data_IF_984330057856
#
_entry.id   IF_984330057856
#
_cell.length_a   1.000
_cell.length_b   1.000
_cell.length_c   1.000
_cell.angle_alpha   90.00
_cell.angle_beta   90.00
_cell.angle_gamma   90.00
#
_symmetry.space_group_name_H-M   'P 1'
#
loop_
_entity.id
_entity.type
_entity.pdbx_description
1 polymer ?
#
# COMPACT_ATOMS: atom_id res chain seq x y z
N UNK A 1 -7.37 -43.08 -4.90
CA UNK A 1 -6.88 -41.97 -6.26
C UNK A 1 -5.39 -42.25 -6.55
N UNK A 2 -4.95 -42.38 -7.58
CA UNK A 2 -3.21 -42.82 -8.46
C UNK A 2 -2.49 -42.01 -7.40
N UNK A 3 -2.53 -40.82 -6.87
CA UNK A 3 -1.57 -40.00 -6.03
C UNK A 3 -1.82 -40.88 -4.52
N UNK A 4 -0.94 -41.35 -3.90
CA UNK A 4 -1.08 -42.14 -2.16
C UNK A 4 -1.22 -40.57 -1.48
N UNK A 5 -1.75 -40.72 -0.38
CA UNK A 5 -2.40 -40.04 0.95
C UNK A 5 -0.48 -39.03 1.55
N UNK A 6 0.28 -39.79 1.25
CA UNK A 6 1.94 -39.11 1.18
C UNK A 6 1.95 -38.24 0.90
N UNK A 7 1.69 -37.66 -0.48
CA UNK A 7 1.73 -36.78 -1.77
C UNK A 7 0.93 -35.60 -1.10
N UNK A 8 -0.12 -35.79 -0.52
CA UNK A 8 -1.01 -34.86 -0.22
C UNK A 8 -0.24 -34.62 1.20
N UNK A 9 -0.46 -35.26 2.13
CA UNK A 9 0.04 -34.64 3.46
C UNK A 9 1.59 -33.77 3.17
N UNK A 10 2.30 -34.43 2.53
CA UNK A 10 3.78 -34.02 2.07
C UNK A 10 3.50 -32.10 1.40
N UNK A 11 2.48 -32.30 0.55
CA UNK A 11 2.29 -31.08 -0.43
C UNK A 11 1.51 -30.16 1.07
N UNK A 12 0.94 -30.56 1.85
CA UNK A 12 -0.09 -29.74 3.02
C UNK A 12 0.97 -29.19 3.96
N UNK A 13 1.74 -29.71 4.22
CA UNK A 13 3.05 -29.56 5.11
C UNK A 13 4.00 -28.66 4.65
N UNK A 14 4.11 -28.40 3.56
CA UNK A 14 5.04 -27.26 2.37
C UNK A 14 4.18 -26.13 2.35
N UNK A 15 2.75 -26.38 2.09
CA UNK A 15 1.90 -25.36 1.68
C UNK A 15 1.68 -25.39 0.00
N UNK A 16 2.23 -26.41 -0.29
CA UNK A 16 2.08 -26.44 -2.01
C UNK A 16 0.69 -26.93 -2.70
N UNK A 17 0.14 -26.06 -3.42
CA UNK A 17 -1.08 -26.48 -4.48
C UNK A 17 -1.15 -27.71 -5.64
N UNK A 18 -1.24 -28.37 -5.18
CA UNK A 18 -1.24 -29.55 -6.23
C UNK A 18 -2.30 -29.72 -7.09
N UNK A 19 -1.97 -29.57 -8.39
CA UNK A 19 -2.98 -29.51 -9.44
C UNK A 19 -3.26 -31.10 -10.42
N UNK A 20 -4.26 -31.86 -10.53
CA UNK A 20 -4.03 -32.76 -11.12
C UNK A 20 -5.11 -32.56 -12.41
N UNK A 21 -4.23 -33.17 -13.47
CA UNK A 21 -4.38 -32.65 -14.58
C UNK A 21 -4.95 -34.25 -15.39
N UNK A 22 -5.71 -34.60 -16.44
CA UNK A 22 -6.10 -35.01 -16.66
C UNK A 22 -4.53 -36.08 -17.92
N UNK A 23 -4.75 -37.58 -18.00
CA UNK A 23 -3.55 -38.31 -18.82
C UNK A 23 -3.60 -37.78 -19.75
N UNK A 24 -4.93 -37.22 -20.80
CA UNK A 24 -4.57 -36.61 -22.10
C UNK A 24 -4.11 -35.19 -21.91
N UNK A 25 -3.91 -34.59 -21.34
CA UNK A 25 -3.15 -33.20 -21.34
C UNK A 25 -1.96 -32.85 -21.33
N UNK A 26 -1.25 -32.19 -22.62
CA UNK A 26 0.29 -32.13 -22.83
C UNK A 26 0.59 -30.98 -21.81
N UNK A 27 2.15 -31.73 -21.52
CA UNK A 27 2.58 -30.43 -20.64
C UNK A 27 2.64 -29.04 -20.91
N UNK A 28 2.92 -29.16 -22.20
CA UNK A 28 2.99 -27.91 -23.00
C UNK A 28 1.77 -27.03 -22.69
N UNK A 29 0.51 -27.45 -22.71
CA UNK A 29 -0.78 -26.84 -22.81
C UNK A 29 -1.14 -26.36 -21.08
N UNK A 30 -1.11 -27.34 -20.35
CA UNK A 30 -0.95 -27.03 -19.14
C UNK A 30 0.20 -25.87 -18.71
N UNK A 31 1.41 -25.51 -18.90
CA UNK A 31 1.95 -24.47 -19.24
C UNK A 31 1.56 -23.28 -19.66
N UNK A 32 1.00 -23.45 -20.91
CA UNK A 32 0.66 -22.11 -21.71
C UNK A 32 -0.54 -21.55 -21.09
N UNK A 33 -1.89 -22.70 -20.58
CA UNK A 33 -2.75 -22.27 -19.79
C UNK A 33 -2.51 -21.69 -18.23
N UNK A 34 -1.24 -21.80 -17.46
CA UNK A 34 -1.09 -21.10 -16.58
C UNK A 34 -0.58 -19.97 -16.63
N UNK A 35 0.29 -19.75 -18.00
CA UNK A 35 0.82 -18.23 -18.27
C UNK A 35 -0.06 -17.64 -18.44
N UNK A 36 -1.02 -17.94 -19.19
CA UNK A 36 -2.17 -16.99 -19.50
C UNK A 36 -3.54 -16.56 -18.32
N UNK A 37 -2.97 -17.71 -17.66
CA UNK A 37 -3.76 -17.37 -16.26
C UNK A 37 -3.29 -15.84 -15.54
N UNK A 38 -2.13 -16.56 -15.24
CA UNK A 38 -1.10 -15.43 -14.63
C UNK A 38 -0.94 -14.57 -15.02
N UNK A 39 -0.89 -14.06 -16.69
CA UNK A 39 -0.80 -12.81 -17.16
C UNK A 39 -2.14 -12.05 -17.29
N UNK A 40 -3.83 -12.83 -17.52
CA UNK A 40 -4.28 -11.91 -16.89
C UNK A 40 -4.42 -11.50 -15.76
N UNK A 41 -4.72 -12.55 -14.72
CA UNK A 41 -4.64 -11.35 -13.30
C UNK A 41 -3.58 -10.43 -13.10
N UNK A 42 -2.46 -10.19 -13.41
CA UNK A 42 -1.67 -9.23 -13.31
C UNK A 42 -2.33 -8.18 -14.34
N UNK A 43 -2.88 -8.24 -15.70
CA UNK A 43 -2.97 -7.21 -16.63
C UNK A 43 -4.36 -7.43 -15.27
N UNK A 44 -5.33 -7.57 -15.04
CA UNK A 44 -6.97 -7.35 -14.14
C UNK A 44 -6.16 -6.64 -12.84
N UNK A 45 -5.24 -6.57 -12.55
CA UNK A 45 -4.35 -5.92 -11.11
C UNK A 45 -4.08 -4.96 -11.12
N UNK A 46 -3.45 -4.81 -12.51
CA UNK A 46 -2.51 -3.05 -13.12
C UNK A 46 -3.84 -2.43 -13.62
N UNK A 47 -5.09 -2.75 -14.58
CA UNK A 47 -5.94 -2.06 -14.75
C UNK A 47 -7.05 -1.57 -13.57
N UNK A 48 -7.05 -2.49 -12.48
CA UNK A 48 -7.74 -1.99 -11.27
C UNK A 48 -7.04 -0.84 -10.89
N UNK A 49 -5.69 -1.02 -10.38
CA UNK A 49 -4.65 -0.21 -10.07
C UNK A 49 -4.68 1.25 -10.89
N UNK A 50 -4.85 1.34 -12.34
CA UNK A 50 -4.44 2.53 -12.89
C UNK A 50 -5.88 3.28 -12.88
N UNK A 51 -7.29 2.35 -12.48
CA UNK A 51 -8.87 2.96 -12.24
C UNK A 51 -8.59 3.40 -11.00
N UNK A 52 -7.80 2.88 -9.93
CA UNK A 52 -8.30 3.97 -8.43
C UNK A 52 -7.44 5.03 -8.54
N UNK A 53 -6.01 5.20 -9.51
CA UNK A 53 -5.13 6.21 -9.61
C UNK A 53 -6.33 7.08 -10.50
N UNK A 54 -7.12 7.16 -11.25
CA UNK A 54 -7.97 8.04 -12.17
C UNK A 54 -9.01 8.48 -11.14
N UNK A 55 -9.62 7.07 -10.27
CA UNK A 55 -10.66 7.98 -9.43
C UNK A 55 -9.87 8.83 -8.49
N UNK A 56 -9.00 8.76 -7.62
CA UNK A 56 -7.96 9.41 -6.11
C UNK A 56 -7.67 11.00 -7.39
N UNK A 57 -7.23 10.94 -8.78
CA UNK A 57 -6.93 11.70 -9.50
C UNK A 57 -8.31 13.02 -9.55
N UNK A 58 -9.37 12.06 -10.21
CA UNK A 58 -10.59 13.00 -9.81
C UNK A 58 -10.99 13.92 -8.34
N UNK A 59 -10.86 12.82 -7.48
CA UNK A 59 -11.31 13.20 -6.16
C UNK A 59 -10.52 14.60 -5.53
N UNK A 60 -8.99 14.63 -5.86
CA UNK A 60 -8.41 15.45 -5.89
C UNK A 60 -8.34 16.91 -6.90
N UNK A 61 -8.59 16.57 -7.87
CA UNK A 61 -9.40 17.96 -8.64
C UNK A 61 -10.65 18.55 -8.14
N UNK A 62 -11.81 17.69 -7.39
CA UNK A 62 -12.68 18.11 -6.95
C UNK A 62 -13.10 18.59 -5.51
N UNK A 63 -11.45 18.18 -4.90
CA UNK A 63 -11.18 19.11 -3.66
C UNK A 63 -11.66 18.16 -2.39
N UNK A 64 -11.82 17.08 -2.62
CA UNK A 64 -12.53 16.06 -1.83
C UNK A 64 -11.79 15.37 -0.80
N UNK A 65 -10.33 15.92 -0.60
CA UNK A 65 -9.25 15.81 0.41
C UNK A 65 -8.56 14.46 0.58
N UNK A 66 -7.35 14.33 1.78
CA UNK A 66 -6.52 13.39 2.22
C UNK A 66 -7.59 11.97 2.54
N UNK A 67 -8.58 12.61 3.09
CA UNK A 67 -9.61 12.06 4.26
C UNK A 67 -10.17 11.04 3.90
N UNK A 68 -10.73 11.51 2.35
CA UNK A 68 -12.15 10.73 1.77
C UNK A 68 -10.66 9.99 0.25
N UNK A 69 -9.80 10.33 0.14
CA UNK A 69 -8.63 10.05 -0.66
C UNK A 69 -8.36 8.51 0.12
N UNK A 70 -7.88 8.17 1.01
CA UNK A 70 -7.18 7.30 1.80
C UNK A 70 -8.76 5.94 2.57
N UNK A 71 -9.62 6.98 2.96
CA UNK A 71 -10.93 5.91 2.93
C UNK A 71 -11.50 5.27 1.67
N UNK A 72 -11.71 5.51 0.41
CA UNK A 72 -11.72 4.73 -0.64
C UNK A 72 -10.38 3.78 -0.91
N UNK A 73 -8.79 4.11 -0.61
CA UNK A 73 -7.98 2.97 -0.64
C UNK A 73 -8.01 2.27 -0.03
N UNK A 74 -8.48 1.85 1.54
CA UNK A 74 -8.84 1.19 2.44
C UNK A 74 -9.84 0.58 2.09
N UNK A 75 -11.22 0.96 1.94
CA UNK A 75 -12.24 0.69 1.54
C UNK A 75 -11.86 -1.07 -0.25
N UNK A 76 -11.18 -0.24 -0.56
CA UNK A 76 -10.53 -1.21 -1.98
C UNK A 76 -9.93 -2.20 -1.74
N UNK A 77 -9.10 -2.21 -0.66
CA UNK A 77 -7.78 -3.05 -0.46
C UNK A 77 -8.10 -3.91 0.73
N UNK A 78 -9.21 -3.64 1.11
CA UNK A 78 -9.11 -4.09 2.67
C UNK A 78 -8.31 -3.90 4.00
N UNK A 79 -7.28 -2.63 3.85
CA UNK A 79 -6.35 -2.82 4.76
C UNK A 79 -6.52 -1.24 5.51
N UNK A 80 -5.54 -1.29 6.60
CA UNK A 80 -5.60 -0.07 7.00
C UNK A 80 -4.71 1.16 6.06
N UNK A 81 -4.88 2.34 5.42
CA UNK A 81 -4.30 3.03 4.92
C UNK A 81 -4.01 4.69 5.60
N UNK A 82 -2.55 4.80 5.75
CA UNK A 82 -2.34 5.89 6.45
C UNK A 82 -1.54 7.06 6.09
N UNK A 83 -1.71 8.13 5.55
CA UNK A 83 -0.95 9.25 5.49
C UNK A 83 -0.05 9.95 6.50
N UNK A 84 1.25 10.18 6.47
CA UNK A 84 2.01 10.56 7.69
C UNK A 84 2.32 11.94 6.72
N UNK A 85 2.62 13.24 7.14
CA UNK A 85 3.51 14.36 7.23
C UNK A 85 5.08 13.86 7.29
N UNK A 86 6.20 14.77 6.75
CA UNK A 86 7.49 14.86 7.13
C UNK A 86 8.12 14.41 8.30
N UNK A 87 7.31 14.62 9.68
CA UNK A 87 7.81 14.10 10.57
C UNK A 87 7.13 13.66 11.34
N UNK A 88 6.30 12.47 10.52
CA UNK A 88 5.56 11.50 10.53
C UNK A 88 4.37 11.41 11.62
N UNK A 89 3.53 12.82 11.36
CA UNK A 89 2.50 13.19 11.94
C UNK A 89 1.87 12.43 11.38
N UNK A 90 0.03 12.05 12.01
CA UNK A 90 -0.65 11.43 10.77
C UNK A 90 -1.37 12.26 10.51
N UNK A 91 -1.69 12.66 9.14
CA UNK A 91 -2.49 13.57 8.85
C UNK A 91 -3.93 13.34 8.26
N UNK A 92 -4.25 11.47 8.01
CA UNK A 92 -4.92 10.73 7.86
C UNK A 92 -4.78 9.42 7.93
N UNK A 93 -5.90 8.80 8.12
CA UNK A 93 -5.63 7.55 8.87
C UNK A 93 -7.29 6.41 8.54
N UNK A 94 -7.40 5.75 7.78
CA UNK A 94 -8.95 4.90 7.22
C UNK A 94 -8.18 3.72 7.96
N UNK A 95 -9.64 2.89 8.68
CA UNK A 95 -9.70 1.63 9.30
C UNK A 95 -10.46 0.65 8.17
N UNK A 96 -10.14 -0.34 8.10
CA UNK A 96 -11.47 -1.20 7.51
C UNK A 96 -12.49 -1.83 8.65
N UNK A 97 -13.52 -1.91 8.44
CA UNK A 97 -14.56 -2.26 9.30
C UNK A 97 -14.03 -3.35 10.80
N UNK A 98 -13.92 -4.08 9.96
CA UNK A 98 -13.11 -5.23 10.56
C UNK A 98 -11.80 -5.43 10.97
N UNK A 99 -11.33 -4.40 11.26
CA UNK A 99 -9.90 -4.19 12.03
C UNK A 99 -10.43 -4.85 13.77
N UNK A 100 -9.59 -5.57 14.34
CA UNK A 100 -9.33 -5.78 14.93
C UNK A 100 -7.94 -5.27 15.59
N UNK A 101 -7.37 -4.49 16.59
CA UNK A 101 -6.27 -4.41 17.20
C UNK A 101 -6.26 -3.38 17.96
N UNK A 102 -4.93 -2.80 18.78
CA UNK A 102 -4.81 -2.20 19.27
C UNK A 102 -4.54 -0.58 18.28
N UNK A 103 -5.07 -0.07 17.98
CA UNK A 103 -5.14 1.02 17.36
C UNK A 103 -3.98 2.22 17.74
N UNK A 104 -4.27 2.68 19.08
CA UNK A 104 -2.68 3.56 19.97
C UNK A 104 -1.54 2.54 19.69
N UNK A 105 -1.17 1.91 19.80
CA UNK A 105 -0.16 1.07 19.60
C UNK A 105 0.00 1.30 18.41
N UNK A 106 -0.07 0.52 17.55
CA UNK A 106 -0.38 1.04 15.17
C UNK A 106 -0.26 2.74 15.70
N UNK A 107 -0.60 3.65 15.67
CA UNK A 107 -0.57 4.56 15.54
C UNK A 107 1.08 4.89 15.92
N UNK A 108 1.46 5.33 17.75
CA UNK A 108 2.70 5.03 17.64
C UNK A 108 3.75 4.78 17.36
N UNK A 109 3.72 3.11 17.04
CA UNK A 109 4.55 2.20 15.99
C UNK A 109 4.41 3.43 14.16
N UNK A 110 3.64 3.97 13.94
CA UNK A 110 4.04 4.40 12.81
C UNK A 110 4.76 5.74 13.20
N UNK A 111 4.75 6.80 14.03
CA UNK A 111 5.17 7.37 14.61
C UNK A 111 6.58 7.93 14.85
N UNK A 112 7.25 6.52 14.91
CA UNK A 112 8.99 5.45 15.61
C UNK A 112 9.18 6.06 14.22
N UNK A 113 10.19 7.02 14.41
CA UNK A 113 11.31 7.23 12.96
C UNK A 113 12.22 6.63 12.55
N UNK A 114 12.60 5.61 13.50
CA UNK A 114 13.60 4.27 13.20
C UNK A 114 12.51 3.23 12.90
N UNK A 115 11.51 3.27 12.92
CA UNK A 115 10.29 1.99 12.23
C UNK A 115 10.56 2.73 10.92
N UNK A 116 10.96 3.90 10.12
CA UNK A 116 11.38 4.28 8.88
C UNK A 116 12.53 3.33 7.82
N UNK A 117 12.77 2.96 7.04
CA UNK A 117 13.76 2.12 6.01
C UNK A 117 14.93 3.60 6.20
N UNK A 118 16.10 3.21 6.47
CA UNK A 118 16.83 4.25 6.69
C UNK A 118 17.38 4.97 5.25
N UNK A 119 16.69 4.71 4.27
CA UNK A 119 16.61 5.72 2.65
C UNK A 119 15.71 6.82 2.94
N UNK A 120 15.10 6.37 3.48
CA UNK A 120 13.33 7.10 3.90
C UNK A 120 13.46 8.13 4.80
N UNK A 121 14.92 8.07 5.67
CA UNK A 121 15.02 8.71 7.10
C UNK A 121 15.57 10.52 6.60
N UNK A 122 16.41 9.96 5.88
CA UNK A 122 17.09 10.94 4.23
C UNK A 122 16.11 11.80 3.29
N UNK A 123 15.23 12.43 3.34
CA UNK A 123 13.88 13.27 2.32
C UNK A 123 14.12 13.82 1.36
N UNK A 124 15.90 13.76 0.84
CA UNK A 124 16.53 14.14 -0.63
C UNK A 124 16.77 12.91 -1.11
N UNK A 125 17.51 11.90 -0.16
CA UNK A 125 17.80 10.18 -0.65
C UNK A 125 15.90 9.66 -1.32
N UNK A 126 15.39 9.57 -0.36
CA UNK A 126 13.66 8.74 -0.81
C UNK A 126 13.40 9.35 -2.26
N UNK A 127 13.57 10.74 -2.32
CA UNK A 127 12.90 11.27 -3.36
C UNK A 127 13.81 10.73 -5.08
N UNK A 128 15.05 10.69 -4.55
CA UNK A 128 15.91 10.33 -5.85
C UNK A 128 16.29 9.10 -5.82
N UNK A 129 15.63 7.97 -4.74
CA UNK A 129 15.46 6.46 -5.05
C UNK A 129 14.71 5.61 -6.12
N UNK A 130 15.57 4.79 -6.78
CA UNK A 130 14.54 3.78 -7.80
C UNK A 130 13.90 3.31 -7.40
N UNK A 131 13.80 3.08 -5.86
CA UNK A 131 12.58 1.69 -5.41
C UNK A 131 11.27 3.32 -5.21
N UNK A 132 10.31 2.36 -5.33
CA UNK A 132 9.08 3.12 -5.10
C UNK A 132 8.35 3.03 -3.56
N UNK A 133 9.05 1.71 -3.56
CA UNK A 133 7.96 0.99 -2.46
C UNK A 133 8.76 0.20 -1.39
N UNK A 134 8.68 0.10 -0.30
CA UNK A 134 9.08 -0.45 0.90
C UNK A 134 8.47 -1.18 1.50
N UNK A 135 8.42 -2.64 2.11
CA UNK A 135 7.85 -3.41 2.58
C UNK A 135 8.69 -3.98 3.85
N UNK A 136 7.98 -3.84 5.15
CA UNK A 136 8.55 -4.15 6.34
C UNK A 136 7.37 -4.61 7.53
N UNK A 137 8.31 -5.26 8.18
CA UNK A 137 7.06 -5.77 9.83
C UNK A 137 7.12 -4.45 10.55
N UNK A 138 6.21 -3.89 11.05
CA UNK A 138 6.07 -3.38 12.31
C UNK A 138 6.08 -3.90 13.64
N UNK A 139 6.64 -3.48 14.69
CA UNK A 139 6.83 -3.58 16.07
C UNK A 139 5.82 -3.72 16.53
N UNK A 140 4.83 -4.32 16.63
CA UNK A 140 3.91 -4.68 17.60
C UNK A 140 3.62 -5.75 18.41
N UNK A 141 4.05 -5.48 20.02
CA UNK A 141 4.45 -6.17 20.87
C UNK A 141 3.08 -6.83 21.23
N UNK A 142 2.12 -6.96 20.93
CA UNK A 142 0.61 -7.33 21.63
C UNK A 142 -0.33 -7.95 20.18
N UNK A 143 0.33 -8.29 19.29
CA UNK A 143 -0.65 -9.03 18.07
C UNK A 143 -0.31 -10.49 18.03
N UNK A 144 -1.25 -11.15 18.20
CA UNK A 144 -1.00 -12.84 17.71
C UNK A 144 -1.30 -12.66 15.95
N UNK A 145 -1.11 -11.84 15.87
CA UNK A 145 -0.73 -11.76 13.96
C UNK A 145 0.60 -10.73 13.60
N UNK A 146 1.33 -10.95 12.94
CA UNK A 146 2.63 -9.86 12.44
C UNK A 146 1.69 -9.08 11.79
N UNK A 147 1.84 -7.84 11.38
CA UNK A 147 1.40 -6.52 10.92
C UNK A 147 2.53 -6.70 9.99
N UNK A 148 2.54 -6.35 8.36
CA UNK A 148 2.76 -5.88 7.61
C UNK A 148 2.43 -4.42 7.13
N UNK A 149 3.53 -3.60 6.82
CA UNK A 149 3.07 -2.23 6.34
C UNK A 149 3.92 -2.06 4.88
N UNK A 150 3.22 -2.22 3.60
CA UNK A 150 3.55 -1.14 2.52
C UNK A 150 3.74 0.23 2.59
N UNK A 151 4.95 0.84 2.32
CA UNK A 151 5.34 2.05 2.46
C UNK A 151 5.88 2.95 1.29
N UNK A 152 5.52 4.12 0.74
CA UNK A 152 5.56 5.04 -0.48
C UNK A 152 6.10 6.28 -0.17
N UNK A 153 7.11 6.96 -0.59
CA UNK A 153 7.07 8.19 -0.76
C UNK A 153 6.12 9.13 -0.72
N UNK A 154 5.39 10.04 -0.61
CA UNK A 154 5.08 11.14 -1.32
C UNK A 154 5.83 12.29 -1.25
N UNK A 155 6.07 12.39 -2.87
CA UNK A 155 7.30 13.27 -3.29
C UNK A 155 6.52 14.44 -3.98
N UNK A 156 6.97 15.78 -3.57
CA UNK A 156 6.69 16.61 -4.15
C UNK A 156 8.04 17.24 -4.44
N UNK A 157 8.66 18.18 -5.82
CA UNK A 157 9.84 18.05 -5.94
C UNK A 157 10.78 17.03 -6.00
N UNK A 158 12.16 17.99 -5.23
CA UNK A 158 13.25 17.20 -5.30
C UNK A 158 13.36 16.28 -3.79
N UNK A 159 11.94 16.37 -2.87
CA UNK A 159 11.58 15.61 -1.80
C UNK A 159 10.36 14.93 -1.41
N UNK A 160 10.90 14.48 -0.26
CA UNK A 160 9.31 13.35 0.47
C UNK A 160 9.06 14.31 1.00
N UNK A 161 7.94 14.93 1.10
CA UNK A 161 6.78 15.56 2.21
C UNK A 161 6.38 15.08 2.35
N UNK A 162 5.88 13.68 2.77
CA UNK A 162 4.92 12.39 3.77
C UNK A 162 5.56 10.85 2.94
N UNK A 163 4.74 10.36 3.64
CA UNK A 163 4.89 8.61 3.26
C UNK A 163 3.20 8.32 3.42
N UNK A 164 2.62 7.37 2.80
CA UNK A 164 1.76 6.21 2.64
C UNK A 164 1.92 5.37 2.73
N UNK A 165 1.12 4.82 4.11
CA UNK A 165 1.04 3.55 4.23
C UNK A 165 -0.29 2.29 4.31
N UNK A 166 0.17 1.14 3.68
CA UNK A 166 -0.96 0.60 3.55
C UNK A 166 -0.29 -0.95 4.70
N UNK A 167 -1.35 -0.88 5.82
CA UNK A 167 -0.75 -1.94 6.63
C UNK A 167 -1.94 -2.91 6.90
N UNK A 168 -1.31 -4.43 6.65
CA UNK A 168 -2.48 -5.40 6.96
C UNK A 168 -1.54 -6.53 7.40
N UNK A 169 -2.19 -7.82 8.05
CA UNK A 169 -1.03 -8.83 8.15
C UNK A 169 0.00 -9.18 7.28
N UNK A 170 0.84 -9.74 7.71
CA UNK A 170 2.21 -9.48 7.23
C UNK A 170 2.21 -10.62 5.71
N UNK A 171 1.22 -11.45 5.92
CA UNK A 171 1.30 -12.64 4.60
C UNK A 171 0.25 -12.34 3.71
N UNK A 172 -0.85 -11.42 3.58
CA UNK A 172 -1.77 -10.89 2.89
C UNK A 172 -1.33 -9.73 1.94
N UNK A 173 -0.50 -8.81 2.33
CA UNK A 173 -0.25 -7.95 1.76
C UNK A 173 -0.08 -8.09 0.09
N UNK A 174 -0.48 -7.82 -1.06
CA UNK A 174 -0.80 -8.28 -2.61
C UNK A 174 -0.29 -7.52 -2.87
N UNK A 175 -0.24 -7.63 -4.84
CA UNK A 175 0.38 -6.74 -5.70
C UNK A 175 -0.29 -5.91 -5.74
N UNK A 176 -2.26 -5.84 -5.72
CA UNK A 176 -2.95 -4.78 -5.56
C UNK A 176 -2.41 -3.83 -4.30
N UNK A 177 -2.27 -4.05 -3.45
CA UNK A 177 -1.57 -3.19 -2.65
C UNK A 177 -0.65 -2.57 -2.64
N UNK A 178 0.32 -2.91 -3.09
CA UNK A 178 1.54 -2.60 -3.84
C UNK A 178 1.57 -1.32 -4.96
N UNK A 179 0.88 -1.69 -5.62
CA UNK A 179 0.45 -0.68 -6.92
C UNK A 179 -0.55 0.50 -5.69
N UNK A 180 -1.43 -0.25 -5.00
CA UNK A 180 -2.15 1.20 -4.81
C UNK A 180 -1.61 2.23 -4.11
N UNK A 181 -0.29 1.54 -2.85
CA UNK A 181 0.47 2.42 -2.10
C UNK A 181 1.32 3.37 -3.32
N UNK A 182 2.33 3.24 -4.23
CA UNK A 182 2.70 3.43 -5.37
C UNK A 182 1.74 4.53 -6.06
N UNK A 183 0.85 4.68 -6.76
CA UNK A 183 -0.24 5.19 -7.48
C UNK A 183 -0.72 6.53 -5.83
N UNK A 184 -1.26 5.69 -4.83
CA UNK A 184 -1.94 6.62 -3.86
C UNK A 184 -0.72 7.72 -3.31
N UNK A 185 0.36 7.29 -3.49
CA UNK A 185 1.40 8.57 -2.92
C UNK A 185 1.33 9.37 -4.01
N UNK A 186 1.21 8.84 -5.48
CA UNK A 186 1.39 9.85 -6.14
C UNK A 186 0.42 11.12 -6.18
N UNK A 187 -1.03 10.51 -5.85
CA UNK A 187 -2.19 11.25 -6.15
C UNK A 187 -1.81 12.26 -4.83
N UNK A 188 -1.41 11.42 -3.78
CA UNK A 188 -1.60 12.43 -2.19
C UNK A 188 -0.64 13.30 -2.59
N UNK A 189 0.72 13.08 -2.91
CA UNK A 189 1.30 14.67 -3.31
C UNK A 189 0.58 15.79 -4.07
N UNK A 190 -0.32 15.36 -5.37
CA UNK A 190 -0.95 16.77 -5.37
C UNK A 190 -1.77 17.01 -4.65
N UNK A 191 -2.43 16.65 -3.77
CA UNK A 191 -3.56 17.27 -2.58
C UNK A 191 -2.94 17.89 -2.01
N UNK A 192 -1.56 17.12 -1.24
CA UNK A 192 -0.79 18.07 -0.13
C UNK A 192 -0.13 18.92 -0.78
N UNK A 193 0.52 19.05 -2.16
CA UNK A 193 0.41 20.60 -2.49
C UNK A 193 -0.25 21.37 -2.53
N UNK A 194 -1.50 21.30 -3.32
CA UNK A 194 -2.65 22.33 -3.00
C UNK A 194 -3.09 23.07 -1.32
N UNK A 195 -2.98 21.43 -0.64
CA UNK A 195 -2.89 22.30 0.91
C UNK A 195 -1.84 23.26 1.08
N UNK A 196 -0.71 23.05 1.23
CA UNK A 196 0.26 23.60 1.28
C UNK A 196 0.07 24.87 0.42
N UNK A 197 0.12 25.25 -0.76
CA UNK A 197 -0.63 26.31 -1.09
C UNK A 197 -1.35 27.30 -0.59
N UNK A 198 -2.72 26.58 -0.37
CA UNK A 198 -3.79 27.28 -0.26
C UNK A 198 -3.31 27.83 1.50
N UNK A 199 -2.57 27.32 2.52
CA UNK A 199 -1.99 27.43 4.02
C UNK A 199 -0.79 28.74 3.68
N UNK A 200 -0.11 28.91 2.25
CA UNK A 200 0.74 29.77 2.05
C UNK A 200 0.14 30.84 1.68
N UNK A 201 -1.07 30.83 0.55
CA UNK A 201 -2.16 32.27 1.01
C UNK A 201 -2.42 33.11 1.45
N UNK A 202 -3.45 31.49 2.50
CA UNK A 202 -4.02 32.41 3.84
C UNK A 202 -3.02 32.96 4.64
N UNK A 203 -1.62 32.84 5.14
CA UNK A 203 -0.83 33.36 5.73
C UNK A 203 0.14 34.39 5.26
N UNK A 204 -0.21 34.73 3.41
CA UNK A 204 0.82 36.31 3.37
C UNK A 204 -0.68 36.68 3.20
N UNK A 205 -2.03 36.51 3.06
CA UNK A 205 -3.08 37.58 3.23
C UNK A 205 -3.15 38.24 4.66
N UNK A 206 -2.97 37.20 5.63
CA UNK A 206 -2.73 37.84 6.98
C UNK A 206 -1.09 38.87 7.42
N UNK A 207 -0.29 38.32 7.25
CA UNK A 207 0.75 39.37 6.73
C UNK A 207 0.66 40.59 6.38
N UNK A 208 -0.28 40.86 5.38
CA UNK A 208 -0.45 42.03 4.39
C UNK A 208 -1.05 42.89 5.35
N UNK A 209 -1.99 42.30 6.66
CA UNK A 209 -3.08 43.13 7.54
C UNK A 209 -2.46 43.57 8.64
N UNK A 210 -1.70 43.40 8.76
CA UNK A 210 -0.68 43.60 10.31
C UNK A 210 0.63 44.78 9.61
#
# INVERSE_FOLDING_TARGET
>A
SPFGDEWARQAEALNLTVLIAPESSSMREIHQSVALLLLDRQTATSERAIQLYRQLSAMSREGQGLAAMIEVMSKLTGNIVAVQDKRLEIQAISWPSNTTGNREALIEALQQRDALPPVLRNRKAAAKSRQSIWQQLLPLDDTSVSMGRLLSPIISGDRARGYLSIIGPAGELDMFDSLTVEHGAAACALEMAKAKAVNEAKKSLRGDFL
#
